data_IF_413801378204
#
_entry.id   IF_413801378204
#
_cell.length_a   1.000
_cell.length_b   1.000
_cell.length_c   1.000
_cell.angle_alpha   90.00
_cell.angle_beta   90.00
_cell.angle_gamma   90.00
#
_symmetry.space_group_name_H-M   'P 1'
#
loop_
_entity.id
_entity.type
_entity.pdbx_description
1 polymer ?
#
# COMPACT_ATOMS: atom_id res chain seq x y z
N UNK A 1 -22.55 8.96 -6.77
CA UNK A 1 -23.01 8.05 -5.66
C UNK A 1 -22.97 8.30 -3.98
N UNK A 2 -21.25 8.87 -3.82
CA UNK A 2 -21.30 9.24 -2.75
C UNK A 2 -21.49 11.06 -2.32
N UNK A 3 -21.80 11.72 -3.32
CA UNK A 3 -22.25 12.77 -2.74
C UNK A 3 -21.00 13.71 -2.24
N UNK A 4 -20.07 13.79 -2.41
CA UNK A 4 -18.57 14.79 -1.56
C UNK A 4 -17.66 14.80 -2.95
N UNK A 5 -17.11 15.60 -2.45
CA UNK A 5 -16.00 16.02 -3.76
C UNK A 5 -14.64 14.56 -3.71
N UNK A 6 -13.47 14.88 -5.09
CA UNK A 6 -12.59 13.68 -5.07
C UNK A 6 -11.90 13.72 -3.55
N UNK A 7 -11.13 14.93 -2.70
CA UNK A 7 -10.52 15.21 -1.93
C UNK A 7 -11.33 14.56 -1.02
N UNK A 8 -12.62 14.66 -0.32
CA UNK A 8 -13.17 14.08 0.65
C UNK A 8 -12.70 12.52 0.32
N UNK A 9 -12.94 11.96 -0.41
CA UNK A 9 -12.95 11.06 -0.82
C UNK A 9 -11.48 10.24 -0.66
N UNK A 10 -10.18 10.86 -0.59
CA UNK A 10 -8.95 10.81 -0.10
C UNK A 10 -8.77 10.79 1.14
N UNK A 11 -9.37 11.76 1.78
CA UNK A 11 -9.54 11.85 3.22
C UNK A 11 -10.21 10.76 4.06
N UNK A 12 -11.42 10.15 3.04
CA UNK A 12 -11.80 8.66 4.12
C UNK A 12 -10.94 7.79 3.97
N UNK A 13 -10.20 7.48 2.68
CA UNK A 13 -9.12 6.16 2.33
C UNK A 13 -8.32 6.86 2.99
N UNK A 14 -7.80 7.82 3.48
CA UNK A 14 -7.02 8.00 4.48
C UNK A 14 -7.02 8.30 6.56
N UNK A 15 -7.88 7.69 6.63
CA UNK A 15 -8.92 7.60 7.64
C UNK A 15 -8.81 9.11 8.44
N UNK A 16 -9.12 10.41 7.61
CA UNK A 16 -8.71 11.44 8.81
C UNK A 16 -9.91 11.86 9.86
N UNK A 17 -9.41 12.31 11.01
CA UNK A 17 -10.52 12.26 11.42
C UNK A 17 -11.31 13.65 11.44
N UNK A 18 -10.86 14.89 10.39
CA UNK A 18 -11.43 15.75 10.01
C UNK A 18 -12.71 15.81 9.52
N UNK A 19 -13.12 14.16 8.87
CA UNK A 19 -13.85 13.64 8.39
C UNK A 19 -15.00 13.31 9.15
N UNK A 20 -16.58 13.36 9.51
CA UNK A 20 -17.71 12.41 10.36
C UNK A 20 -17.64 11.26 9.98
N UNK A 21 -17.71 10.44 10.95
CA UNK A 21 -17.92 8.72 10.89
C UNK A 21 -19.59 8.96 10.10
N UNK A 22 -20.35 9.57 9.64
CA UNK A 22 -21.37 9.75 9.03
C UNK A 22 -21.12 9.76 7.14
N UNK A 23 -20.16 10.47 6.98
CA UNK A 23 -19.34 10.45 5.89
C UNK A 23 -18.62 9.13 5.13
N UNK A 24 -17.64 8.98 6.34
CA UNK A 24 -16.95 7.75 6.46
C UNK A 24 -17.92 6.57 6.10
N UNK A 25 -18.65 6.71 6.86
CA UNK A 25 -20.20 5.24 5.97
C UNK A 25 -20.10 5.41 4.70
N UNK A 26 -21.26 6.73 4.30
CA UNK A 26 -21.43 7.29 3.25
C UNK A 26 -20.29 6.67 1.65
N UNK A 27 -19.40 7.12 2.17
CA UNK A 27 -18.29 7.04 0.86
C UNK A 27 -17.92 5.59 1.32
N UNK A 28 -17.75 4.75 2.16
CA UNK A 28 -17.12 3.77 2.09
C UNK A 28 -18.31 2.78 1.88
N UNK A 29 -19.75 2.96 2.03
CA UNK A 29 -20.30 2.40 0.85
C UNK A 29 -20.35 2.34 -0.20
N UNK A 30 -20.59 3.50 -0.93
CA UNK A 30 -20.73 3.75 -2.64
C UNK A 30 -19.10 2.91 -2.96
N UNK A 31 -18.07 3.14 -2.16
CA UNK A 31 -16.76 2.68 -2.68
C UNK A 31 -17.42 0.98 -2.61
N UNK A 32 -17.70 0.26 -2.32
CA UNK A 32 -17.87 -1.67 -2.30
C UNK A 32 -19.06 -1.39 -3.24
N UNK A 33 -20.43 -0.61 -3.28
CA UNK A 33 -20.91 -0.78 -4.33
C UNK A 33 -20.33 -0.77 -5.81
N UNK A 34 -19.58 0.42 -5.78
CA UNK A 34 -18.22 0.58 -7.49
C UNK A 34 -16.93 -0.69 -6.98
N UNK A 35 -17.32 -1.26 -6.97
CA UNK A 35 -15.87 -2.31 -6.74
C UNK A 35 -14.58 -1.35 -6.43
N UNK A 36 -14.83 0.06 -5.89
CA UNK A 36 -14.03 1.20 -6.37
C UNK A 36 -12.60 0.36 -5.24
N UNK A 37 -11.48 0.70 -6.23
CA UNK A 37 -10.07 0.09 -5.50
C UNK A 37 -9.32 1.07 -5.57
N UNK A 38 -8.52 2.02 -4.53
CA UNK A 38 -7.95 3.15 -4.83
C UNK A 38 -6.42 2.41 -5.83
N UNK A 39 -6.02 3.47 -6.85
CA UNK A 39 -4.84 3.05 -7.59
C UNK A 39 -3.46 3.19 -7.05
N UNK A 40 -2.77 2.32 -6.48
CA UNK A 40 -1.58 2.69 -5.95
C UNK A 40 -0.52 3.64 -6.54
N UNK A 41 -0.18 3.04 -7.98
CA UNK A 41 0.75 3.64 -8.85
C UNK A 41 0.04 5.11 -9.04
N UNK A 42 -1.12 5.80 -8.83
CA UNK A 42 -1.43 7.28 -9.11
C UNK A 42 -1.23 7.63 -7.92
N UNK A 43 -1.45 7.44 -6.51
CA UNK A 43 -1.19 7.86 -5.41
C UNK A 43 0.51 7.76 -5.26
N UNK A 44 1.13 6.93 -5.38
CA UNK A 44 2.88 6.98 -5.75
C UNK A 44 3.41 8.19 -6.56
N UNK A 45 3.00 8.30 -7.74
CA UNK A 45 3.07 9.29 -8.20
C UNK A 45 2.47 10.86 -8.21
N UNK A 46 1.81 11.28 -7.14
CA UNK A 46 1.26 12.29 -6.50
C UNK A 46 2.01 12.67 -5.59
N UNK A 47 2.54 11.33 -4.81
CA UNK A 47 3.43 11.81 -3.32
C UNK A 47 4.68 11.87 -3.42
N UNK A 48 5.25 11.39 -4.89
CA UNK A 48 6.62 10.81 -5.30
C UNK A 48 7.26 9.89 -4.28
N UNK A 49 6.36 9.20 -3.77
CA UNK A 49 6.66 7.64 -2.89
C UNK A 49 6.09 6.58 -3.06
N UNK A 50 6.78 5.65 -3.51
CA UNK A 50 6.19 4.41 -3.57
C UNK A 50 5.45 3.42 -2.48
N UNK A 51 6.11 3.73 -1.08
CA UNK A 51 5.56 2.63 -0.23
C UNK A 51 7.01 1.24 -0.90
N UNK A 52 7.73 1.07 -1.30
CA UNK A 52 8.55 -0.23 -2.47
C UNK A 52 9.91 -0.12 -1.54
N UNK A 53 10.11 -1.15 -1.37
CA UNK A 53 11.78 -1.44 -1.31
C UNK A 53 12.10 -2.39 -2.57
N UNK A 54 12.96 -2.06 -3.44
CA UNK A 54 13.34 -2.68 -4.79
C UNK A 54 14.89 -3.48 -3.75
N UNK A 55 14.96 -4.87 -3.82
CA UNK A 55 16.24 -5.55 -3.38
C UNK A 55 17.33 -5.77 -4.48
N UNK A 56 18.39 -5.64 -4.38
CA UNK A 56 19.31 -5.92 -5.84
C UNK A 56 20.53 -6.98 -5.43
N UNK A 57 20.14 -7.82 -6.02
CA UNK A 57 21.12 -9.47 -5.82
C UNK A 57 21.86 -9.80 -6.58
N UNK A 58 23.23 -10.61 -6.34
CA UNK A 58 23.30 -11.13 -7.34
C UNK A 58 22.97 -12.38 -8.23
N UNK A 59 23.24 -11.80 -9.29
CA UNK A 59 23.13 -12.53 -10.69
C UNK A 59 23.22 -14.25 -10.25
N UNK A 60 24.36 -14.60 -9.82
CA UNK A 60 24.48 -16.48 -9.79
C UNK A 60 23.98 -16.80 -8.72
N UNK A 61 22.61 -16.86 -8.94
CA UNK A 61 22.16 -17.67 -8.04
C UNK A 61 22.25 -19.07 -7.88
N UNK A 62 23.34 -19.72 -7.98
CA UNK A 62 23.53 -20.98 -7.42
C UNK A 62 24.48 -20.80 -6.31
N UNK A 63 25.10 -19.98 -6.04
CA UNK A 63 25.27 -19.52 -4.66
C UNK A 63 24.56 -18.66 -3.72
N UNK A 64 23.15 -18.20 -3.97
CA UNK A 64 22.25 -17.39 -3.45
C UNK A 64 21.29 -18.77 -2.78
N UNK A 65 21.29 -19.32 -3.69
CA UNK A 65 20.06 -20.55 -3.56
C UNK A 65 20.61 -21.47 -2.77
N UNK A 66 21.92 -21.97 -2.74
CA UNK A 66 22.77 -22.84 -1.55
C UNK A 66 23.00 -22.86 -0.67
N UNK A 67 22.87 -20.84 -0.12
CA UNK A 67 23.07 -20.63 1.22
C UNK A 67 22.09 -20.21 2.12
N UNK A 68 21.75 -20.71 2.78
CA UNK A 68 20.56 -20.77 3.17
C UNK A 68 20.66 -19.45 4.79
N UNK A 69 22.03 -18.55 4.31
CA UNK A 69 21.72 -17.10 4.70
C UNK A 69 21.31 -16.33 4.50
N UNK A 70 20.72 -16.33 2.96
CA UNK A 70 20.15 -15.18 2.19
C UNK A 70 18.62 -15.49 2.47
N UNK A 71 18.03 -16.65 2.42
CA UNK A 71 16.26 -16.83 2.49
C UNK A 71 16.05 -16.35 4.01
N UNK A 72 17.41 -16.68 4.73
CA UNK A 72 16.74 -15.99 6.18
C UNK A 72 16.78 -14.52 6.01
N UNK A 73 17.64 -13.97 5.72
CA UNK A 73 17.62 -12.41 5.46
C UNK A 73 16.53 -11.71 4.88
N UNK A 74 15.79 -12.28 3.53
CA UNK A 74 15.22 -11.49 2.88
C UNK A 74 13.82 -12.18 3.76
N UNK A 75 13.50 -13.12 4.22
CA UNK A 75 12.62 -13.47 5.48
C UNK A 75 12.71 -11.95 6.21
N UNK A 76 13.27 -12.11 7.21
CA UNK A 76 13.18 -11.15 8.18
C UNK A 76 13.06 -9.57 7.30
N UNK A 77 13.79 -8.87 6.26
CA UNK A 77 13.37 -8.21 5.50
C UNK A 77 12.14 -7.74 5.05
N UNK A 78 11.40 -8.92 4.90
CA UNK A 78 10.01 -9.34 4.11
C UNK A 78 9.08 -8.84 5.16
N UNK A 79 9.44 -9.09 6.67
CA UNK A 79 8.61 -9.31 7.87
C UNK A 79 8.41 -7.75 8.04
N UNK A 80 9.68 -6.99 8.58
CA UNK A 80 9.84 -5.82 8.75
C UNK A 80 9.49 -4.59 7.66
N UNK A 81 9.69 -5.29 6.66
CA UNK A 81 9.05 -4.27 5.51
C UNK A 81 6.85 -3.92 5.30
N UNK A 82 6.92 -5.49 5.59
CA UNK A 82 5.25 -5.78 5.97
C UNK A 82 4.79 -5.23 6.97
N UNK A 83 5.68 -5.24 7.98
CA UNK A 83 4.68 -4.20 9.26
C UNK A 83 4.83 -2.94 8.91
N UNK A 84 5.52 -2.11 8.41
CA UNK A 84 5.73 -1.34 8.12
C UNK A 84 5.13 -0.40 6.82
N UNK A 85 4.13 -1.60 6.39
CA UNK A 85 3.22 -1.19 4.91
C UNK A 85 3.84 -0.88 3.94
N UNK A 86 5.01 -1.99 3.80
CA UNK A 86 6.05 -1.61 2.28
C UNK A 86 5.21 -2.52 1.43
N UNK A 87 4.81 -2.58 0.08
CA UNK A 87 5.23 -3.41 -0.67
C UNK A 87 6.11 -4.33 -0.68
#
# INVERSE_FOLDING_TARGET
AAGVSPSTVTRVIQNKSTISDETKKRVRKAMKELNYHPNLNARSLVSSYTQVIGLVLPDDSDAFYQNPFFPSVLRGIAQVASENHYA
#
